data_IF_216596552652
#
_entry.id   IF_216596552652
#
_cell.length_a   1.000
_cell.length_b   1.000
_cell.length_c   1.000
_cell.angle_alpha   90.00
_cell.angle_beta   90.00
_cell.angle_gamma   90.00
#
_symmetry.space_group_name_H-M   'P 1'
#
loop_
_entity.id
_entity.type
_entity.pdbx_description
1 polymer ?
#
# COMPACT_ATOMS: atom_id res chain seq x y z
N UNK A 1 -42.85 -39.73 47.99
CA UNK A 1 -42.28 -40.36 49.44
C UNK A 1 -40.49 -40.76 48.85
N UNK A 2 -40.08 -39.56 49.10
CA UNK A 2 -38.40 -40.46 48.41
C UNK A 2 -38.17 -40.61 49.54
N UNK A 3 -36.75 -41.96 50.05
CA UNK A 3 -35.67 -40.86 50.24
C UNK A 3 -34.52 -41.93 49.51
N UNK A 4 -33.03 -40.94 48.99
CA UNK A 4 -31.76 -40.44 49.72
C UNK A 4 -30.66 -41.19 49.69
N UNK A 5 -29.68 -40.58 48.87
CA UNK A 5 -28.62 -41.40 48.58
C UNK A 5 -28.05 -42.46 48.65
N UNK A 6 -26.36 -43.11 48.46
CA UNK A 6 -25.61 -42.04 48.53
C UNK A 6 -24.51 -42.95 47.36
N UNK A 7 -23.51 -42.28 46.03
CA UNK A 7 -22.11 -42.48 46.19
C UNK A 7 -21.50 -43.80 46.11
N UNK A 8 -20.20 -43.57 44.64
CA UNK A 8 -19.12 -43.75 44.61
C UNK A 8 -18.54 -45.32 44.01
N UNK A 9 -17.77 -44.56 43.23
CA UNK A 9 -16.61 -45.21 42.41
C UNK A 9 -16.16 -46.98 42.15
N UNK A 10 -15.30 -46.52 41.57
CA UNK A 10 -13.97 -47.83 40.75
C UNK A 10 -14.46 -47.81 38.79
N UNK A 11 -13.53 -47.40 38.52
CA UNK A 11 -12.25 -48.18 38.49
C UNK A 11 -12.66 -49.13 36.73
N UNK A 12 -11.74 -49.33 35.45
CA UNK A 12 -10.50 -48.33 35.38
C UNK A 12 -10.06 -49.20 33.95
N UNK A 13 -9.31 -48.56 32.84
CA UNK A 13 -9.22 -48.56 31.96
C UNK A 13 -9.21 -48.62 30.70
N UNK A 14 -8.66 -48.44 28.87
CA UNK A 14 -7.35 -48.23 28.42
C UNK A 14 -7.80 -47.44 26.89
N UNK A 15 -7.09 -46.43 26.99
CA UNK A 15 -5.65 -46.31 25.76
C UNK A 15 -5.46 -45.06 25.72
N UNK A 16 -4.09 -44.80 25.70
CA UNK A 16 -2.37 -44.93 25.78
C UNK A 16 -2.62 -44.11 23.95
N UNK A 17 -1.94 -43.22 23.62
CA UNK A 17 -0.91 -42.40 23.57
C UNK A 17 -1.10 -41.54 22.13
N UNK A 18 -0.23 -40.26 22.34
CA UNK A 18 1.25 -40.09 22.39
C UNK A 18 1.14 -38.42 22.26
N UNK A 19 1.57 -37.74 23.46
CA UNK A 19 3.11 -36.97 23.08
C UNK A 19 3.12 -36.20 22.09
N UNK A 20 3.35 -34.39 22.26
CA UNK A 20 5.09 -33.92 23.06
C UNK A 20 4.44 -32.73 23.31
N UNK A 21 5.31 -32.67 24.73
CA UNK A 21 5.69 -31.59 25.53
C UNK A 21 5.87 -30.20 25.15
N UNK A 22 4.95 -29.22 26.10
CA UNK A 22 5.64 -28.41 27.22
C UNK A 22 6.67 -27.64 27.03
N UNK A 23 6.95 -26.38 26.45
CA UNK A 23 8.00 -25.66 27.52
C UNK A 23 6.63 -24.23 27.92
N UNK A 24 6.63 -24.16 28.99
CA UNK A 24 6.17 -22.70 29.99
C UNK A 24 7.79 -22.41 30.02
N UNK A 25 7.71 -21.11 29.68
CA UNK A 25 8.47 -19.64 30.47
C UNK A 25 7.32 -18.49 30.74
N UNK A 26 7.47 -18.65 31.85
CA UNK A 26 7.12 -16.77 33.24
C UNK A 26 8.64 -16.37 32.80
N UNK A 27 8.38 -15.18 33.29
CA UNK A 27 9.63 -13.90 33.72
C UNK A 27 10.30 -13.49 32.66
N UNK A 28 9.85 -12.65 32.14
CA UNK A 28 11.14 -11.33 32.65
C UNK A 28 10.68 -9.84 31.51
N UNK A 29 9.46 -8.84 32.45
CA UNK A 29 9.47 -7.78 32.23
C UNK A 29 10.74 -7.00 32.45
N UNK A 30 11.49 -6.63 31.28
CA UNK A 30 12.16 -6.07 30.88
C UNK A 30 12.23 -4.93 30.00
N UNK A 31 12.00 -3.57 30.49
CA UNK A 31 12.04 -2.30 30.16
C UNK A 31 12.93 -2.42 29.40
N UNK A 32 12.07 -1.94 27.79
CA UNK A 32 12.79 -1.27 26.73
C UNK A 32 12.27 0.35 26.68
N UNK A 33 13.34 1.04 27.53
CA UNK A 33 13.59 2.38 26.62
C UNK A 33 13.83 2.43 25.59
N UNK A 34 12.68 2.98 25.01
CA UNK A 34 13.15 3.19 23.69
C UNK A 34 13.69 4.63 24.16
N UNK A 35 15.23 4.64 24.07
CA UNK A 35 16.17 5.37 23.45
C UNK A 35 15.96 6.20 22.11
N UNK A 36 15.73 7.15 21.59
CA UNK A 36 15.16 7.98 20.50
C UNK A 36 16.79 8.43 19.86
N UNK A 37 17.19 7.29 19.14
CA UNK A 37 18.33 7.47 17.88
C UNK A 37 17.21 7.53 16.44
N UNK A 38 16.44 8.28 16.24
CA UNK A 38 15.60 8.66 15.05
C UNK A 38 17.04 9.46 14.02
N UNK A 39 17.79 8.18 13.77
CA UNK A 39 18.51 8.87 12.34
C UNK A 39 17.60 9.01 11.77
N UNK A 40 17.38 10.59 11.29
CA UNK A 40 17.02 10.92 10.33
C UNK A 40 17.78 11.07 9.06
N UNK A 41 17.94 10.04 8.24
CA UNK A 41 17.94 9.94 6.71
C UNK A 41 18.42 10.90 6.36
N UNK A 42 19.33 11.88 6.71
CA UNK A 42 19.88 13.26 5.86
C UNK A 42 19.57 12.76 4.31
N UNK A 43 18.80 13.64 3.49
CA UNK A 43 19.13 13.35 2.05
C UNK A 43 20.20 13.78 1.81
N UNK A 44 20.71 12.82 0.76
CA UNK A 44 21.99 13.06 0.10
C UNK A 44 22.50 14.65 -0.47
N UNK A 45 23.72 14.69 0.11
CA UNK A 45 24.17 16.38 -0.17
C UNK A 45 23.38 17.04 -1.55
N UNK A 46 22.84 18.31 -1.88
CA UNK A 46 23.29 18.75 -2.66
C UNK A 46 24.09 19.36 -3.31
N UNK A 47 24.62 19.20 -4.82
CA UNK A 47 25.71 19.22 -5.17
C UNK A 47 25.29 20.95 -5.72
N UNK A 48 25.96 21.54 -5.00
CA UNK A 48 25.74 23.43 -4.51
C UNK A 48 25.58 24.14 -6.03
N UNK A 49 26.37 23.29 -7.28
CA UNK A 49 27.08 23.89 -8.61
C UNK A 49 25.68 24.43 -9.29
N UNK A 50 24.58 23.81 -9.87
CA UNK A 50 23.64 23.87 -10.63
C UNK A 50 23.26 25.12 -10.35
N UNK A 51 23.95 26.22 -10.98
CA UNK A 51 23.27 27.93 -11.12
C UNK A 51 22.02 27.98 -11.38
N UNK A 52 21.34 29.64 -10.82
CA UNK A 52 20.83 30.34 -11.49
C UNK A 52 19.12 29.82 -11.24
N UNK A 53 18.94 30.17 -10.01
CA UNK A 53 16.95 30.17 -9.34
C UNK A 53 15.96 29.30 -10.23
N UNK A 54 16.51 27.56 -10.19
CA UNK A 54 15.36 27.53 -10.50
C UNK A 54 15.01 26.17 -9.37
N UNK A 55 13.75 26.57 -9.11
CA UNK A 55 12.91 25.88 -8.08
C UNK A 55 13.07 24.37 -7.93
N UNK A 56 14.01 24.08 -7.45
CA UNK A 56 14.08 22.00 -7.57
C UNK A 56 13.05 21.97 -7.13
N UNK A 57 12.14 21.13 -7.54
CA UNK A 57 11.08 20.11 -7.08
C UNK A 57 11.16 18.86 -6.87
N UNK A 58 10.90 18.42 -6.12
CA UNK A 58 10.56 16.83 -5.91
C UNK A 58 9.79 16.04 -7.02
N UNK A 59 10.31 14.41 -6.91
CA UNK A 59 9.36 13.52 -7.44
C UNK A 59 7.95 13.58 -6.49
N UNK A 60 6.73 13.31 -6.75
CA UNK A 60 5.83 12.46 -5.85
C UNK A 60 5.92 11.10 -6.18
N UNK A 61 6.12 10.19 -5.25
CA UNK A 61 5.43 9.29 -5.70
C UNK A 61 4.06 8.22 -4.74
N UNK A 62 3.28 8.13 -5.21
CA UNK A 62 1.87 7.57 -4.73
C UNK A 62 2.14 6.24 -4.47
N UNK A 63 0.76 5.74 -3.85
CA UNK A 63 -0.20 4.80 -4.41
C UNK A 63 -1.15 4.03 -3.50
N UNK A 64 -2.04 3.14 -3.93
CA UNK A 64 -3.03 2.72 -3.07
C UNK A 64 -2.38 1.87 -1.86
N UNK A 65 -1.40 1.71 -1.65
CA UNK A 65 -0.82 0.70 -0.62
C UNK A 65 -0.51 -0.44 -1.14
N UNK A 66 -0.62 -1.40 -0.75
CA UNK A 66 -0.90 -2.78 -0.94
C UNK A 66 0.01 -3.12 -2.27
N UNK A 67 0.71 -2.90 -3.12
CA UNK A 67 0.86 -3.08 -4.58
C UNK A 67 2.33 -3.12 -4.56
N UNK A 68 3.11 -4.03 -3.97
CA UNK A 68 4.23 -4.04 -3.68
C UNK A 68 5.33 -3.43 -4.73
N UNK A 69 5.43 -1.89 -4.29
CA UNK A 69 6.62 -1.15 -4.69
C UNK A 69 7.78 -0.72 -4.23
N UNK A 70 7.78 -1.50 -2.33
CA UNK A 70 8.48 -0.54 -1.69
C UNK A 70 10.12 -1.14 -1.31
N UNK A 71 10.38 -2.08 -2.63
CA UNK A 71 12.01 -2.28 -2.57
C UNK A 71 12.40 -0.88 -4.00
N UNK A 72 11.44 -1.28 -4.64
CA UNK A 72 11.90 -0.17 -5.93
C UNK A 72 11.89 1.19 -5.18
N UNK A 73 11.29 1.89 -4.38
CA UNK A 73 11.16 2.80 -4.01
C UNK A 73 12.10 3.39 -2.84
N UNK A 74 12.64 2.16 -2.00
CA UNK A 74 13.77 2.46 -1.41
C UNK A 74 15.36 2.04 -2.38
N UNK A 75 14.75 2.28 -3.36
CA UNK A 75 16.48 2.29 -3.86
C UNK A 75 16.40 3.72 -4.77
N UNK A 76 14.97 4.24 -4.77
CA UNK A 76 14.87 5.42 -5.46
C UNK A 76 15.41 6.32 -4.90
N UNK A 77 14.95 6.34 -3.47
CA UNK A 77 14.93 7.61 -2.37
C UNK A 77 16.53 7.65 -2.27
N UNK A 78 17.47 6.82 -2.85
CA UNK A 78 19.04 7.37 -2.46
C UNK A 78 19.58 8.05 -3.66
N UNK A 79 18.79 7.99 -4.86
CA UNK A 79 19.34 8.79 -5.74
C UNK A 79 18.76 10.08 -6.58
N UNK A 80 17.25 9.68 -5.73
CA UNK A 80 16.30 10.85 -6.18
C UNK A 80 15.82 11.73 -5.16
N UNK A 81 15.49 12.99 -5.13
CA UNK A 81 14.43 13.52 -4.37
C UNK A 81 12.47 13.17 -4.09
N UNK A 82 12.56 12.77 -3.19
CA UNK A 82 10.81 12.36 -3.32
C UNK A 82 10.38 12.55 -1.87
N UNK A 83 8.72 12.32 -1.64
CA UNK A 83 8.01 12.14 -0.74
C UNK A 83 8.80 11.29 0.22
N UNK A 84 8.62 11.37 1.71
CA UNK A 84 8.60 10.06 2.14
C UNK A 84 8.11 8.79 1.89
N UNK A 85 9.54 7.56 2.01
CA UNK A 85 9.10 6.54 1.79
C UNK A 85 7.94 5.71 2.99
N UNK A 86 8.37 6.09 3.68
CA UNK A 86 7.33 5.12 4.98
C UNK A 86 6.00 5.95 5.06
N UNK A 87 5.84 7.18 4.05
CA UNK A 87 4.36 7.48 3.86
C UNK A 87 4.54 8.49 5.34
N UNK A 88 5.23 8.89 6.14
CA UNK A 88 4.95 10.01 7.51
C UNK A 88 4.93 10.86 7.01
N UNK A 89 4.91 11.65 5.76
CA UNK A 89 4.33 12.71 5.38
C UNK A 89 2.81 12.70 4.75
N UNK A 90 2.44 11.96 4.85
CA UNK A 90 0.91 11.30 4.14
C UNK A 90 0.32 11.56 2.81
N UNK A 91 1.52 11.95 2.13
CA UNK A 91 1.16 12.47 0.68
C UNK A 91 0.70 10.60 0.11
N UNK A 92 1.31 9.87 0.31
CA UNK A 92 1.19 8.60 -0.59
C UNK A 92 -0.38 8.08 -0.96
N UNK A 93 -1.45 8.25 -0.21
CA UNK A 93 -2.40 7.87 -0.25
C UNK A 93 -3.57 9.20 -0.58
N UNK A 94 -3.00 10.13 -0.79
CA UNK A 94 -4.02 11.34 -1.52
C UNK A 94 -4.57 11.08 -2.97
N UNK A 95 -5.62 11.32 -3.34
CA UNK A 95 -6.10 11.47 -4.64
C UNK A 95 -5.70 12.67 -5.07
N UNK A 96 -5.54 12.73 -6.42
CA UNK A 96 -5.63 14.12 -6.97
C UNK A 96 -6.70 14.75 -6.77
N UNK A 97 -7.69 14.78 -6.71
CA UNK A 97 -8.37 15.53 -6.49
C UNK A 97 -8.14 16.25 -4.99
N UNK A 98 -7.36 15.87 -3.61
CA UNK A 98 -7.12 16.80 -2.83
C UNK A 98 -5.96 17.78 -2.70
N UNK A 99 -5.44 17.43 -3.88
CA UNK A 99 -4.03 18.41 -4.51
C UNK A 99 -5.01 19.87 -5.08
N UNK A 100 -4.87 20.95 -4.21
CA UNK A 100 -5.85 22.15 -4.47
C UNK A 100 -4.91 23.38 -5.33
N UNK A 101 -3.28 22.98 -5.43
CA UNK A 101 -2.01 24.21 -5.72
C UNK A 101 -1.64 22.67 -6.53
N UNK A 102 -2.14 22.92 -8.02
CA UNK A 102 -1.12 22.21 -9.18
C UNK A 102 -1.40 23.30 -10.32
N UNK A 103 -0.45 23.09 -11.54
CA UNK A 103 -0.40 23.46 -12.59
C UNK A 103 -0.02 22.70 -13.56
N UNK A 104 0.53 22.94 -15.00
CA UNK A 104 1.10 21.77 -16.27
C UNK A 104 2.71 21.87 -15.53
N UNK A 105 2.95 22.48 -14.52
CA UNK A 105 4.74 22.18 -14.33
C UNK A 105 4.75 21.86 -13.09
N UNK A 106 3.84 21.63 -11.84
CA UNK A 106 4.53 20.77 -10.48
C UNK A 106 2.53 20.91 -9.91
N UNK A 107 2.79 19.99 -8.73
CA UNK A 107 1.87 19.98 -7.73
C UNK A 107 2.06 20.73 -6.69
N UNK A 108 1.66 21.23 -5.49
CA UNK A 108 2.44 22.04 -4.24
C UNK A 108 1.17 21.39 -3.06
N UNK A 109 2.45 20.92 -1.80
CA UNK A 109 1.55 20.79 -0.83
C UNK A 109 2.70 21.01 0.25
N UNK A 110 2.13 21.62 1.20
CA UNK A 110 3.28 22.67 3.06
C UNK A 110 4.49 23.21 2.14
N UNK A 111 4.35 23.93 1.16
CA UNK A 111 5.71 24.93 0.87
C UNK A 111 6.97 23.68 -0.20
N UNK A 112 6.46 22.17 -0.21
CA UNK A 112 7.32 21.29 -1.04
C UNK A 112 6.54 21.37 -2.37
N UNK A 113 7.44 21.30 -3.68
CA UNK A 113 6.85 21.19 -4.69
C UNK A 113 6.99 19.69 -5.46
N UNK A 114 6.48 19.43 -6.82
CA UNK A 114 6.91 18.16 -7.28
C UNK A 114 6.63 18.64 -8.42
N UNK A 115 7.55 18.22 -9.55
CA UNK A 115 7.46 18.72 -10.90
C UNK A 115 7.05 17.10 -11.76
N UNK A 116 7.42 16.27 -11.25
CA UNK A 116 6.73 15.17 -11.91
C UNK A 116 5.96 13.66 -10.74
N UNK A 117 5.06 13.14 -11.28
CA UNK A 117 4.15 12.12 -10.28
C UNK A 117 4.40 10.76 -10.67
N UNK A 118 4.93 9.95 -10.42
CA UNK A 118 4.91 8.46 -10.19
C UNK A 118 3.43 7.55 -9.39
N UNK A 119 2.42 7.08 -10.49
CA UNK A 119 1.50 6.98 -9.95
C UNK A 119 1.26 5.20 -9.64
N UNK A 120 1.32 4.22 -8.57
CA UNK A 120 1.77 2.79 -8.44
C UNK A 120 0.26 2.15 -8.48
N UNK A 121 -0.21 1.53 -9.07
CA UNK A 121 -1.24 0.67 -9.34
C UNK A 121 -1.48 -0.83 -8.96
N UNK A 122 -2.20 -0.95 -8.45
CA UNK A 122 -2.70 -2.36 -8.44
C UNK A 122 -3.79 -3.27 -8.70
N UNK A 123 -3.57 -4.64 -8.16
CA UNK A 123 -5.35 -5.09 -7.99
C UNK A 123 -5.68 -4.89 -7.43
N UNK A 124 -6.94 -4.28 -7.08
CA UNK A 124 -7.54 -3.16 -6.21
C UNK A 124 -8.01 -4.51 -5.21
N UNK A 125 -8.66 -6.04 -5.37
CA UNK A 125 -8.92 -6.62 -4.76
C UNK A 125 -7.47 -7.16 -3.49
N UNK A 126 -6.28 -7.50 -4.39
CA UNK A 126 -4.80 -7.80 -4.05
C UNK A 126 -4.49 -6.53 -2.66
N UNK A 127 -4.34 -5.15 -3.34
CA UNK A 127 -4.82 -4.15 -2.07
C UNK A 127 -5.15 -4.54 -0.91
N UNK A 128 -7.23 -4.59 -0.64
CA UNK A 128 -7.71 -4.64 -0.20
C UNK A 128 -6.77 -5.89 0.99
N UNK A 129 -6.44 -6.68 0.68
CA UNK A 129 -6.19 -7.98 1.00
C UNK A 129 -4.71 -7.75 1.79
N UNK A 130 -3.50 -7.47 0.82
CA UNK A 130 -2.48 -6.96 1.46
C UNK A 130 -2.49 -5.59 2.53
N UNK A 131 -3.31 -4.62 2.43
CA UNK A 131 -3.59 -3.64 3.69
C UNK A 131 -4.76 -4.31 4.54
N UNK A 132 -5.36 -5.28 4.73
CA UNK A 132 -5.95 -6.03 6.11
C UNK A 132 -5.45 -6.94 6.56
N UNK A 133 -5.03 -7.88 5.38
CA UNK A 133 -4.25 -8.68 6.62
C UNK A 133 -2.49 -9.40 6.41
N UNK A 134 -1.81 -8.88 5.70
CA UNK A 134 -0.44 -9.34 5.38
C UNK A 134 0.68 -8.37 6.24
N UNK A 135 0.10 -7.39 6.03
CA UNK A 135 1.24 -5.82 6.46
C UNK A 135 1.46 -5.66 8.22
N UNK A 136 2.64 -5.68 8.48
CA UNK A 136 2.61 -4.89 10.02
C UNK A 136 1.42 -3.64 10.25
N UNK A 137 0.93 -2.96 9.41
CA UNK A 137 0.04 -1.87 9.31
C UNK A 137 -1.11 -2.26 9.33
N UNK A 138 -1.90 -3.45 8.87
CA UNK A 138 -2.99 -3.52 9.21
C UNK A 138 -3.97 -2.35 8.17
N UNK A 139 -5.30 -2.32 8.80
CA UNK A 139 -5.84 -1.60 8.05
C UNK A 139 -5.55 -0.25 8.28
N UNK A 140 -4.74 0.50 8.50
CA UNK A 140 -3.75 1.68 8.98
C UNK A 140 -4.08 1.95 7.16
N UNK A 141 -3.56 1.15 6.60
CA UNK A 141 -3.15 1.71 5.06
C UNK A 141 -4.73 2.28 4.39
N UNK A 142 -5.58 1.36 4.77
CA UNK A 142 -6.82 1.46 3.82
C UNK A 142 -7.48 2.93 4.54
N UNK A 143 -7.45 3.07 6.04
CA UNK A 143 -8.15 4.30 6.87
C UNK A 143 -7.28 5.30 6.22
N UNK A 144 -5.84 5.21 5.74
CA UNK A 144 -5.37 6.84 5.69
C UNK A 144 -5.85 6.64 3.83
N UNK A 145 -6.30 6.03 3.03
CA UNK A 145 -6.79 5.74 1.76
C UNK A 145 -8.24 6.51 2.04
N UNK A 146 -9.06 5.74 2.77
CA UNK A 146 -10.45 6.77 2.93
C UNK A 146 -10.14 7.38 2.86
N UNK A 147 -9.28 8.75 4.42
CA UNK A 147 -9.41 9.58 4.41
C UNK A 147 -8.65 9.92 3.64
N UNK A 148 -7.72 10.10 2.66
CA UNK A 148 -7.46 10.49 1.27
C UNK A 148 -8.18 11.05 0.41
N UNK A 149 -9.46 9.73 0.02
CA UNK A 149 -10.92 10.12 -0.62
C UNK A 149 -11.95 10.64 -0.11
N UNK A 150 -12.06 11.28 0.87
CA UNK A 150 -13.20 11.85 1.28
C UNK A 150 -13.92 11.29 2.03
N UNK A 151 -13.64 9.64 2.22
CA UNK A 151 -15.11 8.84 2.35
C UNK A 151 -15.31 9.11 3.72
N UNK A 152 -16.64 8.66 4.06
CA UNK A 152 -17.54 9.46 5.07
C UNK A 152 -17.69 7.64 5.71
N UNK A 153 -17.43 7.76 7.26
CA UNK A 153 -17.52 7.07 8.12
C UNK A 153 -16.58 6.77 8.96
N UNK A 154 -17.06 5.70 10.27
CA UNK A 154 -15.91 5.60 11.27
C UNK A 154 -14.97 4.88 10.61
N UNK A 155 -13.12 5.12 11.01
CA UNK A 155 -12.61 4.48 10.53
C UNK A 155 -12.00 2.95 10.64
N UNK A 156 -11.70 2.33 9.72
CA UNK A 156 -11.64 0.94 10.52
C UNK A 156 -11.07 0.43 11.45
N UNK A 157 -11.10 -0.49 12.59
CA UNK A 157 -11.15 -0.74 13.80
C UNK A 157 -9.35 -1.77 13.62
N UNK A 158 -8.79 -1.55 14.57
CA UNK A 158 -7.35 -2.30 14.22
C UNK A 158 -7.30 -4.02 14.22
N UNK A 159 -8.81 -4.54 14.54
CA UNK A 159 -9.14 -6.21 14.17
C UNK A 159 -10.01 -6.02 13.15
N UNK A 160 -10.56 -5.12 12.28
CA UNK A 160 -11.23 -5.34 11.19
C UNK A 160 -11.02 -6.43 10.11
N UNK A 161 -11.70 -7.52 9.91
CA UNK A 161 -10.97 -8.58 9.22
C UNK A 161 -11.35 -7.98 7.71
N UNK A 162 -10.47 -8.71 6.67
CA UNK A 162 -10.83 -8.59 4.95
C UNK A 162 -12.31 -9.05 5.15
N UNK A 163 -12.76 -10.29 5.75
CA UNK A 163 -14.39 -10.64 5.16
C UNK A 163 -15.52 -9.36 5.58
N UNK A 164 -14.88 -8.65 6.79
CA UNK A 164 -16.06 -7.69 7.20
C UNK A 164 -15.65 -6.37 6.32
N UNK A 165 -14.83 -6.34 5.76
CA UNK A 165 -14.22 -4.73 4.53
C UNK A 165 -15.21 -5.44 3.33
N UNK A 166 -15.21 -6.97 3.14
CA UNK A 166 -15.95 -7.53 1.67
C UNK A 166 -17.23 -7.14 1.94
N UNK A 167 -18.34 -7.72 2.99
CA UNK A 167 -19.19 -7.58 3.48
C UNK A 167 -19.84 -6.10 3.13
N UNK A 168 -19.28 -5.06 4.04
CA UNK A 168 -19.20 -3.67 3.72
C UNK A 168 -19.89 -3.33 2.13
N UNK A 169 -18.33 -3.72 1.38
CA UNK A 169 -18.83 -3.18 0.61
C UNK A 169 -19.84 -3.95 -0.79
N UNK A 170 -19.93 -5.56 0.04
CA UNK A 170 -21.24 -5.75 -0.95
C UNK A 170 -22.72 -5.48 -0.63
N UNK A 171 -22.43 -5.25 0.66
CA UNK A 171 -23.89 -4.38 0.91
C UNK A 171 -24.30 -3.03 0.61
N UNK A 172 -23.09 -2.29 0.67
CA UNK A 172 -23.35 -0.92 -0.16
C UNK A 172 -23.15 -0.99 -1.50
N UNK A 173 -22.71 -2.12 -2.37
CA UNK A 173 -23.15 -1.95 -3.98
C UNK A 173 -21.64 -1.30 -4.35
N UNK A 174 -20.77 -0.53 -3.50
CA UNK A 174 -19.88 -0.06 -4.06
C UNK A 174 -18.61 -0.07 -3.35
N UNK A 175 -17.01 0.47 -3.88
CA UNK A 175 -16.13 0.75 -2.93
C UNK A 175 -15.86 1.67 -1.82
N UNK A 176 -16.23 1.18 -0.70
CA UNK A 176 -15.96 1.90 0.79
C UNK A 176 -14.61 2.02 0.89
N UNK A 177 -13.59 1.13 0.24
CA UNK A 177 -12.24 1.62 0.64
C UNK A 177 -11.41 3.50 -0.20
N UNK A 178 -12.48 3.54 -1.05
CA UNK A 178 -11.68 4.51 -1.88
C UNK A 178 -10.31 4.17 -3.10
N UNK A 179 -9.95 3.16 -3.26
CA UNK A 179 -9.13 2.54 -4.23
C UNK A 179 -9.89 3.05 -5.36
N UNK A 180 -10.88 3.08 -5.89
CA UNK A 180 -11.64 2.82 -7.20
C UNK A 180 -11.57 4.87 -7.72
N UNK A 181 -12.01 5.60 -6.97
CA UNK A 181 -11.51 6.71 -5.95
C UNK A 181 -10.26 7.57 -7.00
N UNK A 182 -9.46 7.24 -6.08
CA UNK A 182 -8.06 6.89 -6.11
C UNK A 182 -7.76 6.96 -7.08
N UNK A 183 -7.46 5.75 -7.58
CA UNK A 183 -6.82 5.54 -9.28
C UNK A 183 -7.35 6.51 -9.99
N UNK A 184 -9.16 6.39 -10.39
CA UNK A 184 -10.00 7.51 -11.32
C UNK A 184 -9.64 9.04 -11.13
N UNK A 185 -8.88 9.31 -10.22
CA UNK A 185 -8.29 10.48 -9.68
C UNK A 185 -7.37 11.22 -10.67
N UNK A 186 -6.45 9.73 -10.15
CA UNK A 186 -4.75 9.74 -10.70
C UNK A 186 -4.92 9.57 -12.29
N UNK A 187 -5.96 8.77 -12.69
CA UNK A 187 -6.01 8.58 -14.50
C UNK A 187 -6.62 9.87 -14.87
N UNK A 188 -7.65 10.67 -14.86
CA UNK A 188 -8.52 12.01 -15.10
C UNK A 188 -7.03 13.00 -14.77
N UNK A 189 -5.88 13.11 -13.93
CA UNK A 189 -5.19 13.79 -13.97
C UNK A 189 -4.07 13.90 -15.17
N UNK A 190 -3.77 12.33 -15.19
CA UNK A 190 -2.55 12.19 -15.71
C UNK A 190 -2.78 11.84 -17.40
N UNK A 191 -4.59 12.59 -17.75
CA UNK A 191 -5.05 12.67 -19.08
C UNK A 191 -5.00 14.78 -19.41
N UNK A 192 -4.57 15.28 -18.57
CA UNK A 192 -5.25 16.74 -18.60
C UNK A 192 -3.72 17.32 -18.32
N UNK A 193 -3.08 17.38 -19.43
CA UNK A 193 -1.52 17.40 -18.94
C UNK A 193 -1.39 19.54 -19.27
N UNK A 194 -2.84 20.26 -19.37
CA UNK A 194 -2.27 22.10 -19.63
C UNK A 194 -3.13 21.55 -18.11
N UNK A 195 -3.22 21.23 -16.93
CA UNK A 195 -3.60 21.45 -15.42
C UNK A 195 -2.66 21.01 -14.53
N UNK A 196 -1.63 19.90 -15.13
CA UNK A 196 -1.21 18.93 -13.86
C UNK A 196 0.15 18.43 -14.31
N UNK A 197 1.33 18.44 -13.87
CA UNK A 197 2.42 18.34 -14.18
C UNK A 197 2.47 16.80 -14.68
N UNK A 198 4.28 16.53 -15.36
CA UNK A 198 4.20 14.87 -16.37
C UNK A 198 3.91 13.65 -15.07
N UNK A 199 2.48 12.91 -14.99
CA UNK A 199 2.18 12.18 -14.26
C UNK A 199 2.04 10.92 -15.42
N UNK A 200 3.13 9.79 -14.61
CA UNK A 200 3.00 8.66 -15.21
C UNK A 200 2.46 7.61 -14.14
N UNK A 201 1.91 6.86 -15.03
CA UNK A 201 0.80 5.75 -14.04
C UNK A 201 1.55 4.48 -14.77
N UNK A 202 1.87 3.19 -13.64
CA UNK A 202 2.48 2.28 -13.69
C UNK A 202 2.13 1.62 -12.80
N UNK A 203 1.98 -0.45 -13.70
CA UNK A 203 1.94 -1.20 -12.79
C UNK A 203 3.07 -1.60 -11.57
N UNK A 204 2.63 -2.37 -11.07
CA UNK A 204 3.86 -3.06 -10.19
C UNK A 204 4.67 -3.98 -11.42
N UNK A 205 4.32 -4.40 -12.08
CA UNK A 205 4.61 -5.14 -13.54
C UNK A 205 5.36 -4.22 -14.07
N UNK A 206 5.09 -3.21 -14.69
CA UNK A 206 5.59 -2.22 -15.81
C UNK A 206 6.40 -1.50 -14.66
N UNK A 207 6.62 -1.35 -13.25
CA UNK A 207 7.65 -0.75 -12.49
C UNK A 207 8.74 -1.67 -12.02
N UNK A 208 9.16 -2.40 -12.39
CA UNK A 208 9.67 -3.46 -12.27
C UNK A 208 10.62 -4.01 -13.88
N UNK A 209 9.62 -4.24 -14.38
CA UNK A 209 9.79 -4.59 -15.88
C UNK A 209 10.78 -3.56 -16.43
N UNK A 210 10.07 -2.16 -16.48
CA UNK A 210 10.95 -0.91 -16.80
C UNK A 210 11.59 -0.19 -16.06
N UNK A 211 11.88 -0.77 -14.90
CA UNK A 211 12.62 0.07 -13.73
C UNK A 211 13.90 0.76 -14.05
N UNK A 212 14.35 0.94 -15.11
CA UNK A 212 15.68 1.35 -15.66
C UNK A 212 15.22 3.24 -16.09
N UNK A 213 13.99 2.78 -17.40
CA UNK A 213 13.67 3.89 -17.64
C UNK A 213 12.69 4.51 -16.92
N UNK A 214 11.91 4.04 -16.36
CA UNK A 214 11.20 4.66 -14.93
C UNK A 214 12.41 5.51 -14.12
N UNK A 215 13.65 5.02 -13.41
CA UNK A 215 14.53 5.83 -12.68
C UNK A 215 14.77 7.01 -13.56
N UNK A 216 15.19 6.63 -14.53
CA UNK A 216 15.88 7.52 -15.68
C UNK A 216 14.50 8.79 -16.00
N UNK A 217 13.46 8.51 -16.19
CA UNK A 217 12.50 9.05 -16.36
C UNK A 217 12.13 10.37 -14.70
N UNK A 218 12.64 9.71 -13.49
CA UNK A 218 12.41 10.32 -12.48
C UNK A 218 13.43 11.13 -11.93
N UNK A 219 14.22 11.37 -13.19
CA UNK A 219 15.63 12.40 -12.62
C UNK A 219 16.62 11.77 -12.02
N UNK A 220 16.69 10.41 -11.81
CA UNK A 220 18.35 9.68 -11.78
C UNK A 220 18.96 9.80 -12.25
N UNK A 221 20.45 10.18 -11.99
CA UNK A 221 21.74 10.28 -13.07
C UNK A 221 21.94 9.08 -13.63
N UNK A 222 22.35 9.40 -14.97
CA UNK A 222 22.58 8.14 -15.87
C UNK A 222 23.58 7.22 -15.30
N UNK A 223 24.93 7.52 -14.63
CA UNK A 223 25.74 6.29 -13.94
C UNK A 223 25.33 5.61 -13.09
N UNK A 224 24.09 6.14 -12.11
CA UNK A 224 23.17 5.31 -11.03
C UNK A 224 22.25 4.58 -11.34
N UNK A 225 21.68 4.48 -12.56
CA UNK A 225 20.81 3.89 -13.83
C UNK A 225 21.32 2.27 -12.98
N UNK A 226 22.57 1.90 -13.42
CA UNK A 226 22.24 0.64 -12.80
C UNK A 226 22.00 -0.11 -11.59
N UNK A 227 21.79 0.86 -10.89
CA UNK A 227 21.73 0.03 -9.25
C UNK A 227 19.71 -0.22 -9.82
N UNK A 228 19.53 -0.26 -11.12
CA UNK A 228 17.67 -0.61 -11.26
C UNK A 228 17.91 -1.69 -12.15
N UNK A 229 18.75 -1.98 -12.70
CA UNK A 229 19.22 -2.95 -13.99
C UNK A 229 18.49 -4.58 -13.42
N UNK A 230 18.98 -4.48 -12.40
CA UNK A 230 17.99 -6.17 -11.23
C UNK A 230 16.95 -6.46 -11.14
N UNK A 231 16.10 -4.87 -11.24
CA UNK A 231 14.73 -5.20 -11.02
C UNK A 231 14.44 -5.97 -12.47
N UNK A 232 13.24 -6.72 -11.40
CA UNK A 232 12.74 -7.68 -12.63
C UNK A 232 11.14 -8.22 -11.73
N UNK A 233 9.74 -8.18 -12.61
CA UNK A 233 8.52 -8.44 -11.84
C UNK A 233 8.80 -10.16 -11.49
N UNK A 234 8.58 -10.38 -10.53
CA UNK A 234 8.45 -11.53 -10.01
C UNK A 234 6.93 -12.25 -9.48
N UNK A 235 5.89 -12.89 -10.40
CA UNK A 235 5.04 -13.60 -10.50
C UNK A 235 4.69 -14.84 -9.04
N UNK A 236 5.90 -15.21 -8.52
CA UNK A 236 5.53 -16.08 -7.75
C UNK A 236 5.54 -15.48 -6.48
N UNK A 237 5.81 -14.03 -6.53
CA UNK A 237 5.78 -13.23 -4.84
C UNK A 237 4.56 -12.51 -4.86
N UNK A 238 3.63 -12.69 -5.61
CA UNK A 238 2.67 -12.21 -5.81
C UNK A 238 1.42 -13.24 -4.74
N UNK A 239 0.76 -13.22 -3.79
CA UNK A 239 0.33 -13.64 -3.00
C UNK A 239 -1.19 -13.92 -3.96
N UNK A 240 -1.72 -15.28 -4.60
CA UNK A 240 -2.67 -15.66 -4.70
C UNK A 240 -3.52 -14.91 -3.95
N UNK A 241 -4.77 -13.86 -5.04
CA UNK A 241 -5.68 -13.84 -3.88
C UNK A 241 -6.65 -15.04 -2.99
N UNK A 242 -6.17 -14.78 -2.25
CA UNK A 242 -7.38 -15.47 -1.09
C UNK A 242 -8.35 -14.98 -0.45
N UNK A 243 -9.63 -15.14 -1.01
CA UNK A 243 -11.08 -14.51 -1.16
C UNK A 243 -11.46 -15.40 0.00
N UNK A 244 -10.86 -15.76 1.02
CA UNK A 244 -11.29 -16.80 2.46
C UNK A 244 -13.05 -16.44 2.37
N UNK A 245 -13.92 -17.25 2.39
CA UNK A 245 -15.52 -16.90 2.59
C UNK A 245 -16.24 -16.22 1.60
N UNK A 246 -15.52 -16.22 0.05
CA UNK A 246 -17.00 -15.11 -0.78
C UNK A 246 -17.07 -16.62 -1.24
N UNK A 247 -17.97 -16.27 -1.92
CA UNK A 247 -18.72 -17.37 -2.87
C UNK A 247 -18.52 -16.55 -4.20
N UNK A 248 -18.61 -17.78 -5.16
CA UNK A 248 -18.11 -16.95 -6.35
C UNK A 248 -18.60 -15.48 -7.05
N UNK A 249 -19.62 -15.55 -6.79
CA UNK A 249 -20.45 -14.19 -6.80
C UNK A 249 -20.93 -12.97 -6.22
N UNK A 250 -19.97 -13.17 -5.29
CA UNK A 250 -19.76 -12.08 -4.60
C UNK A 250 -18.07 -11.62 -4.66
N UNK A 251 -17.74 -12.77 -5.11
CA UNK A 251 -16.15 -12.30 -5.74
C UNK A 251 -16.08 -11.80 -7.93
N UNK A 252 -17.75 -11.80 -7.92
CA UNK A 252 -18.09 -11.57 -9.67
C UNK A 252 -18.31 -9.96 -9.48
N UNK A 253 -19.45 -9.68 -7.93
CA UNK A 253 -19.88 -8.49 -7.65
C UNK A 253 -18.67 -7.46 -7.38
N UNK A 254 -17.32 -7.99 -6.22
CA UNK A 254 -16.15 -7.28 -5.58
C UNK A 254 -15.70 -6.75 -7.08
N UNK A 255 -14.98 -7.84 -7.81
CA UNK A 255 -14.54 -7.67 -9.62
C UNK A 255 -15.22 -6.17 -10.16
N UNK A 256 -16.51 -6.55 -10.50
CA UNK A 256 -17.54 -5.46 -10.78
C UNK A 256 -17.66 -4.23 -10.28
N UNK A 257 -17.42 -3.80 -9.37
CA UNK A 257 -17.50 -2.65 -8.38
C UNK A 257 -16.02 -1.97 -8.49
N UNK A 258 -14.66 -2.96 -8.93
CA UNK A 258 -12.81 -2.30 -9.63
C UNK A 258 -13.16 -2.38 -10.89
N UNK A 259 -13.60 -2.50 -11.83
CA UNK A 259 -14.12 -2.98 -13.25
C UNK A 259 -13.33 -1.64 -14.30
N UNK A 260 -13.36 -0.22 -13.52
CA UNK A 260 -12.60 0.71 -13.91
C UNK A 260 -11.08 0.31 -13.84
N UNK A 261 -10.94 0.66 -12.23
CA UNK A 261 -9.60 0.08 -11.79
C UNK A 261 -8.54 -0.87 -12.51
N UNK A 262 -9.53 -1.71 -12.61
CA UNK A 262 -8.89 -2.83 -13.65
C UNK A 262 -8.47 -2.63 -14.94
N UNK A 263 -9.39 -1.72 -15.68
CA UNK A 263 -9.29 -1.63 -16.43
C UNK A 263 -8.24 -0.35 -17.25
N UNK A 264 -7.99 0.67 -16.49
CA UNK A 264 -6.96 1.76 -16.13
C UNK A 264 -6.03 0.74 -15.93
N UNK A 265 -5.28 -0.57 -15.31
CA UNK A 265 -4.24 -1.10 -14.94
C UNK A 265 -4.13 -1.74 -16.13
N UNK A 266 -4.77 -2.63 -16.84
CA UNK A 266 -4.71 -3.00 -18.41
C UNK A 266 -4.14 -2.15 -19.25
N UNK A 267 -4.51 -0.85 -19.53
CA UNK A 267 -4.72 -0.36 -20.38
C UNK A 267 -2.72 0.71 -20.36
N UNK A 268 -2.50 0.76 -18.80
CA UNK A 268 -1.05 0.93 -18.29
C UNK A 268 -0.11 -0.03 -18.81
N UNK A 269 -0.50 -1.39 -18.41
CA UNK A 269 0.17 -2.31 -18.46
C UNK A 269 0.51 -2.52 -20.17
N UNK A 270 -0.26 -2.59 -21.24
CA UNK A 270 -0.27 -2.69 -22.59
C UNK A 270 0.40 -1.53 -23.53
N UNK A 271 0.67 -0.49 -22.47
CA UNK A 271 1.08 0.69 -23.32
C UNK A 271 2.82 0.74 -22.99
N UNK A 272 3.79 0.51 -24.06
CA UNK A 272 5.18 0.05 -24.14
C UNK A 272 5.93 1.46 -23.45
#
# INVERSE_FOLDING_TARGET
MQPLHTTLAGIVFFFLNAVVAVVIFSSNLRNITLSDNINLHRSPPIDENVTAAGIFCDTLVTSQGGVGSTSYLRQFEKYARTNDIGDRDGLKHKAASCWKSHNSSSISFNGRCFSKVLVVIGDPLHTVESTSTWRRFGVYHLNKLRRGCNKVGDPYKKNTTLHQIYTEMLDAGKDMTGIDHYVQSWYKASQDRLNWPEIKLVTTQTLYDNAVENAKWLGVNDEDLCHFSEFSFNLSKMHSLSLPNVTKSEAERLNEMFKNVTHIARNVTEIP
#
